data_IF_815069207011
#
_entry.id   IF_815069207011
#
_cell.length_a   1.000
_cell.length_b   1.000
_cell.length_c   1.000
_cell.angle_alpha   90.00
_cell.angle_beta   90.00
_cell.angle_gamma   90.00
#
_symmetry.space_group_name_H-M   'P 1'
#
loop_
_entity.id
_entity.type
_entity.pdbx_description
1 polymer ?
#
# COMPACT_ATOMS: atom_id res chain seq x y z
N UNK A 1 -49.26 9.68 -37.56
CA UNK A 1 -49.53 9.46 -36.35
C UNK A 1 -48.54 7.97 -36.06
N UNK A 2 -47.79 7.91 -35.18
CA UNK A 2 -47.55 5.94 -34.85
C UNK A 2 -46.38 6.56 -33.73
N UNK A 3 -47.11 6.23 -32.56
CA UNK A 3 -46.19 6.06 -31.41
C UNK A 3 -45.03 5.02 -31.54
N UNK A 4 -43.70 4.60 -30.17
CA UNK A 4 -43.68 5.12 -28.97
C UNK A 4 -42.21 5.59 -28.84
N UNK A 5 -41.77 6.02 -28.06
CA UNK A 5 -40.46 6.28 -26.87
C UNK A 5 -40.02 4.27 -26.79
N UNK A 6 -38.86 4.42 -26.97
CA UNK A 6 -38.49 3.70 -25.40
C UNK A 6 -36.59 3.85 -25.66
N UNK A 7 -35.94 4.66 -24.44
CA UNK A 7 -34.59 4.48 -23.69
C UNK A 7 -33.71 3.97 -24.39
N UNK A 8 -32.60 4.92 -24.69
CA UNK A 8 -31.41 5.35 -24.63
C UNK A 8 -30.59 5.12 -22.93
N UNK A 9 -30.76 3.51 -22.66
CA UNK A 9 -30.66 3.25 -21.60
C UNK A 9 -29.26 3.98 -21.42
N UNK A 10 -28.70 4.30 -20.06
CA UNK A 10 -27.65 4.99 -19.93
C UNK A 10 -26.49 3.61 -19.68
N UNK A 11 -25.72 3.23 -20.66
CA UNK A 11 -24.37 2.41 -20.54
C UNK A 11 -23.56 3.05 -19.00
N UNK A 12 -24.47 2.98 -18.15
CA UNK A 12 -23.60 3.00 -16.59
C UNK A 12 -22.92 1.91 -16.60
N UNK A 13 -21.49 1.55 -17.02
CA UNK A 13 -20.68 0.96 -17.29
C UNK A 13 -19.18 1.06 -17.19
N UNK A 14 -18.43 2.04 -16.79
CA UNK A 14 -17.17 2.39 -15.95
C UNK A 14 -17.20 1.74 -15.09
N UNK A 15 -17.07 0.60 -14.75
CA UNK A 15 -16.67 -0.43 -14.04
C UNK A 15 -15.04 -0.26 -13.53
N UNK A 16 -14.70 0.29 -13.23
CA UNK A 16 -13.31 0.67 -12.53
C UNK A 16 -12.80 -0.76 -12.27
N UNK A 17 -12.45 -1.18 -13.57
CA UNK A 17 -10.97 -2.15 -13.22
C UNK A 17 -10.32 -1.54 -12.30
N UNK A 18 -10.35 -2.30 -11.07
CA UNK A 18 -8.83 -2.15 -9.92
C UNK A 18 -8.15 -2.57 -11.34
N UNK A 19 -7.30 -1.54 -11.46
CA UNK A 19 -6.13 -1.98 -12.35
C UNK A 19 -5.01 -3.03 -11.39
N UNK A 20 -5.35 -4.01 -11.19
CA UNK A 20 -4.40 -5.03 -11.03
C UNK A 20 -2.92 -5.08 -11.74
N UNK A 21 -2.21 -5.03 -11.31
CA UNK A 21 -0.75 -5.24 -12.42
C UNK A 21 -0.64 -6.71 -12.25
N UNK A 22 -1.39 -7.69 -12.97
CA UNK A 22 -0.53 -9.11 -12.54
C UNK A 22 0.89 -9.16 -13.29
N UNK A 23 2.09 -9.05 -12.56
CA UNK A 23 3.10 -9.29 -12.99
C UNK A 23 3.55 -10.34 -12.26
N UNK A 24 3.67 -11.93 -12.65
CA UNK A 24 4.60 -12.85 -11.98
C UNK A 24 3.65 -13.60 -10.95
N UNK A 25 2.52 -13.04 -10.10
CA UNK A 25 1.98 -13.39 -8.91
C UNK A 25 2.36 -12.79 -7.98
N UNK A 26 2.62 -11.43 -8.25
CA UNK A 26 2.56 -10.42 -7.35
C UNK A 26 1.20 -9.40 -7.45
N UNK A 27 0.76 -9.08 -7.10
CA UNK A 27 -0.64 -7.87 -7.31
C UNK A 27 -0.43 -7.06 -5.83
N UNK A 28 -0.71 -5.91 -6.22
CA UNK A 28 -0.95 -4.76 -5.05
C UNK A 28 -1.98 -3.48 -5.49
N UNK A 29 -2.59 -3.11 -4.24
CA UNK A 29 -3.26 -1.97 -4.32
C UNK A 29 -2.68 -0.46 -5.10
N UNK A 30 -3.82 0.01 -5.75
CA UNK A 30 -3.45 1.52 -5.96
C UNK A 30 -2.84 2.08 -4.83
N UNK A 31 -2.00 2.96 -5.17
CA UNK A 31 -1.10 4.10 -3.71
C UNK A 31 -2.50 5.14 -3.53
N UNK A 32 -3.05 4.50 -1.34
CA UNK A 32 -3.42 5.27 -1.41
C UNK A 32 -2.71 6.79 -0.38
N UNK A 33 -3.64 7.54 -0.19
CA UNK A 33 -2.89 8.79 0.20
C UNK A 33 -3.49 9.33 1.41
N UNK A 34 -3.37 9.35 2.24
CA UNK A 34 -3.60 10.06 4.09
C UNK A 34 -2.80 11.08 4.44
N UNK A 35 -3.17 11.89 5.19
CA UNK A 35 -2.53 12.56 6.38
C UNK A 35 -2.30 12.08 7.38
N UNK A 36 -1.06 12.17 8.57
CA UNK A 36 -0.41 12.20 9.01
C UNK A 36 -1.72 11.81 10.86
N UNK A 37 -2.79 12.92 10.57
CA UNK A 37 -3.82 13.33 11.83
C UNK A 37 -5.18 12.09 11.21
N UNK A 38 -4.38 11.33 10.17
CA UNK A 38 -5.93 10.38 10.48
C UNK A 38 -5.48 9.19 11.12
N UNK A 39 -4.06 8.69 11.34
CA UNK A 39 -3.82 7.92 11.79
C UNK A 39 -2.90 7.91 12.93
N UNK A 40 -3.41 8.40 13.84
CA UNK A 40 -2.77 8.87 15.23
C UNK A 40 -1.90 7.62 15.95
N UNK A 41 -2.43 5.79 15.44
CA UNK A 41 -1.69 5.26 16.24
C UNK A 41 -0.15 4.97 15.03
N UNK A 42 -0.43 4.56 14.19
CA UNK A 42 1.00 4.92 13.33
C UNK A 42 1.70 5.52 13.73
N UNK A 43 1.18 6.64 13.51
CA UNK A 43 2.54 8.52 14.17
C UNK A 43 3.05 7.98 15.46
N UNK A 44 2.27 7.20 16.21
CA UNK A 44 2.84 6.94 17.68
C UNK A 44 4.02 5.92 17.28
N UNK A 45 3.92 4.90 16.67
CA UNK A 45 4.46 3.78 16.49
C UNK A 45 5.90 4.58 15.23
N UNK A 46 5.71 5.11 14.46
CA UNK A 46 6.64 6.07 13.64
C UNK A 46 7.75 6.67 14.79
N UNK A 47 7.00 7.77 15.83
CA UNK A 47 7.92 8.06 16.90
C UNK A 47 8.60 7.39 17.64
N UNK A 48 8.41 5.81 17.90
CA UNK A 48 8.68 5.05 18.63
C UNK A 48 10.24 4.26 18.06
N UNK A 49 9.67 3.46 16.60
CA UNK A 49 10.17 2.62 16.45
C UNK A 49 11.47 3.24 14.86
N UNK A 50 10.81 4.32 13.90
CA UNK A 50 11.95 5.40 13.75
C UNK A 50 12.12 6.67 14.08
N UNK A 51 12.17 7.31 14.74
CA UNK A 51 12.23 8.18 15.82
C UNK A 51 11.45 9.09 14.81
N UNK A 52 10.35 9.31 13.98
CA UNK A 52 10.32 10.36 13.15
C UNK A 52 9.00 10.82 13.54
N UNK A 53 9.17 12.00 14.07
CA UNK A 53 8.11 12.99 14.35
C UNK A 53 6.88 13.52 13.40
N UNK A 54 5.87 13.31 12.82
CA UNK A 54 5.48 13.77 12.11
C UNK A 54 3.80 14.84 12.28
N UNK A 55 4.04 16.45 11.48
CA UNK A 55 2.96 17.04 11.82
C UNK A 55 2.03 16.42 11.09
N UNK A 56 0.70 17.01 11.80
CA UNK A 56 -0.84 16.67 11.20
C UNK A 56 -1.19 16.66 10.30
N UNK A 57 -0.40 17.94 9.08
CA UNK A 57 -0.39 17.80 7.61
C UNK A 57 0.20 16.84 6.99
N UNK A 58 1.56 16.31 7.21
CA UNK A 58 2.28 15.32 6.16
C UNK A 58 1.50 14.23 5.97
N UNK A 59 2.07 14.06 4.65
CA UNK A 59 1.10 13.08 3.79
C UNK A 59 1.99 11.77 4.12
N UNK A 60 1.30 10.60 4.04
CA UNK A 60 1.71 9.44 4.04
C UNK A 60 0.63 8.54 2.94
N UNK A 61 1.58 7.96 2.43
CA UNK A 61 1.04 7.36 0.63
C UNK A 61 2.01 5.88 1.09
N UNK A 62 0.02 4.53 0.61
CA UNK A 62 0.84 3.57 1.48
C UNK A 62 -0.27 2.43 0.10
N UNK A 63 0.70 1.49 0.13
CA UNK A 63 0.13 -0.01 -0.51
C UNK A 63 -0.23 -0.76 -0.01
N UNK A 64 -1.00 -1.70 -0.46
CA UNK A 64 -1.05 -3.39 0.23
C UNK A 64 -0.56 -4.38 -1.03
N UNK A 65 0.85 -5.04 -0.94
CA UNK A 65 1.75 -6.16 -1.97
C UNK A 65 0.68 -7.10 -1.11
N UNK A 66 0.56 -8.24 -1.87
CA UNK A 66 -0.10 -9.43 -2.08
C UNK A 66 0.74 -10.64 -2.80
N UNK A 67 0.87 -11.96 -2.17
CA UNK A 67 0.99 -13.07 -3.24
C UNK A 67 0.27 -13.52 -4.39
N UNK A 68 0.29 -14.28 -4.78
CA UNK A 68 -0.52 -14.97 -5.55
C UNK A 68 -1.96 -15.83 -5.50
N UNK A 69 -2.22 -15.87 -3.68
CA UNK A 69 -3.65 -16.85 -3.19
C UNK A 69 -4.13 -15.03 -2.47
N UNK A 70 -3.64 -14.12 -2.93
CA UNK A 70 -4.18 -12.82 -2.18
C UNK A 70 -3.98 -12.42 -1.04
N UNK A 71 -2.82 -13.10 -0.46
CA UNK A 71 -2.76 -13.24 1.28
C UNK A 71 -1.80 -11.68 1.25
N UNK A 72 -1.89 -11.09 2.37
CA UNK A 72 -1.03 -9.57 2.45
C UNK A 72 -0.16 -10.09 3.27
N UNK A 73 1.04 -9.15 2.10
CA UNK A 73 2.59 -9.62 2.08
C UNK A 73 3.53 -8.65 2.65
N UNK A 74 3.07 -7.90 2.76
CA UNK A 74 3.18 -6.38 2.94
C UNK A 74 2.67 -4.91 2.45
N UNK A 75 2.41 -4.09 3.81
CA UNK A 75 2.03 -2.91 4.12
C UNK A 75 3.11 -1.81 3.69
N UNK A 76 3.31 -1.32 2.40
CA UNK A 76 4.26 -0.40 2.12
C UNK A 76 4.12 1.30 2.08
N UNK A 77 4.30 1.83 3.07
CA UNK A 77 4.37 3.28 3.29
C UNK A 77 5.70 3.97 2.79
N UNK A 78 5.28 5.53 2.06
CA UNK A 78 6.24 6.43 2.23
C UNK A 78 5.73 7.70 2.86
N UNK A 79 6.62 8.34 3.36
CA UNK A 79 6.61 9.86 3.92
C UNK A 79 6.93 10.59 3.08
N UNK A 80 6.40 11.34 1.98
CA UNK A 80 6.78 12.20 1.10
C UNK A 80 7.22 14.07 1.72
N UNK A 81 8.08 14.58 1.63
CA UNK A 81 8.23 16.03 2.12
C UNK A 81 8.10 16.57 3.37
N UNK A 82 9.12 15.36 4.09
CA UNK A 82 9.17 15.86 5.64
C UNK A 82 9.86 17.90 5.76
N UNK A 83 9.81 18.50 6.39
CA UNK A 83 10.18 19.40 6.86
C UNK A 83 11.38 19.89 6.48
N UNK A 84 12.60 18.42 6.80
CA UNK A 84 13.55 18.08 6.45
C UNK A 84 14.49 18.07 5.09
N UNK A 85 13.01 17.99 4.33
CA UNK A 85 13.19 17.28 2.74
C UNK A 85 13.49 15.85 2.84
N UNK A 86 13.59 15.37 3.68
CA UNK A 86 14.21 13.61 3.83
C UNK A 86 12.61 12.80 3.43
N UNK A 87 12.76 11.69 2.68
CA UNK A 87 11.95 10.90 2.39
C UNK A 87 12.10 9.81 3.45
N UNK A 88 10.96 9.24 3.97
CA UNK A 88 11.16 7.77 5.05
C UNK A 88 10.14 6.60 4.04
N UNK A 89 11.14 5.54 4.13
CA UNK A 89 10.14 4.47 3.26
C UNK A 89 10.02 3.69 4.86
N UNK A 90 8.91 2.74 4.55
CA UNK A 90 8.73 2.04 5.55
C UNK A 90 7.77 0.79 5.41
N UNK A 91 7.98 -0.51 6.06
CA UNK A 91 6.66 -1.48 6.56
C UNK A 91 6.00 -1.37 7.54
N UNK A 92 4.76 -1.54 7.76
CA UNK A 92 3.58 -1.58 9.14
C UNK A 92 2.90 -2.95 8.69
N UNK A 93 3.55 -3.76 9.78
CA UNK A 93 2.93 -4.75 9.97
C UNK A 93 1.75 -5.03 10.48
N UNK A 94 0.30 -5.85 9.77
CA UNK A 94 -0.80 -6.33 9.87
C UNK A 94 -1.25 -7.08 10.92
N UNK A 95 -1.89 -7.29 12.15
CA UNK A 95 -2.49 -8.50 12.82
C UNK A 95 -3.28 -9.51 11.71
N UNK A 96 -4.14 -8.45 11.49
CA UNK A 96 -4.77 -9.25 10.27
C UNK A 96 -4.54 -10.38 9.02
N UNK A 97 -3.34 -9.46 8.73
CA UNK A 97 -2.32 -10.53 8.26
C UNK A 97 -1.47 -11.62 8.59
N UNK A 98 -1.57 -11.67 10.04
CA UNK A 98 -0.46 -12.56 10.61
C UNK A 98 0.75 -11.95 10.80
N UNK A 99 1.08 -10.55 10.80
CA UNK A 99 2.31 -9.79 11.88
C UNK A 99 2.34 -9.23 12.84
N UNK A 100 3.86 -8.97 13.23
CA UNK A 100 3.61 -8.49 14.21
C UNK A 100 3.20 -6.87 13.85
N UNK A 101 2.83 -6.08 14.58
CA UNK A 101 2.35 -4.38 14.37
C UNK A 101 3.53 -4.29 15.27
N UNK A 102 4.10 -3.64 14.15
CA UNK A 102 5.78 -3.03 14.57
C UNK A 102 6.07 -2.01 13.11
N UNK A 103 6.55 -1.30 12.88
CA UNK A 103 7.21 -0.24 11.78
C UNK A 103 8.98 -0.72 11.69
N UNK A 104 9.29 -1.30 10.58
CA UNK A 104 10.42 -1.39 10.03
C UNK A 104 10.70 -0.65 9.08
N UNK A 105 11.67 0.21 9.05
CA UNK A 105 11.96 1.15 8.04
C UNK A 105 13.11 0.61 7.07
N UNK A 106 12.46 1.08 5.30
CA UNK A 106 13.20 0.37 4.25
C UNK A 106 13.84 1.40 3.54
N UNK A 107 14.97 0.92 2.53
CA UNK A 107 15.14 2.06 1.38
C UNK A 107 14.51 1.71 0.36
N UNK A 108 14.92 3.30 0.23
CA UNK A 108 14.17 3.38 -1.27
C UNK A 108 13.55 3.00 -2.17
N UNK A 109 14.88 2.20 -2.05
CA UNK A 109 15.52 1.19 -3.50
C UNK A 109 14.41 -0.11 -3.25
N UNK A 110 14.34 -0.74 -2.30
CA UNK A 110 12.72 -1.65 -1.73
C UNK A 110 11.56 -1.39 -2.02
N UNK A 111 10.89 0.22 -1.64
CA UNK A 111 10.43 1.00 -1.62
C UNK A 111 9.90 0.56 -3.21
N UNK A 112 10.14 1.06 -4.21
CA UNK A 112 10.17 1.51 -5.42
C UNK A 112 10.13 -0.12 -6.28
N UNK A 113 10.60 -0.93 -5.55
CA UNK A 113 10.85 -2.76 -6.13
C UNK A 113 9.23 -3.44 -5.78
N UNK A 114 8.81 -2.79 -4.31
CA UNK A 114 7.45 -3.17 -4.19
C UNK A 114 6.47 -2.50 -4.89
N UNK A 115 6.80 -1.62 -5.20
CA UNK A 115 5.79 -0.92 -6.03
C UNK A 115 5.68 -1.18 -7.25
N UNK A 116 7.29 -1.68 -8.04
CA UNK A 116 7.17 -2.79 -9.37
C UNK A 116 6.35 -3.89 -9.28
N UNK A 117 6.20 -4.09 -7.82
CA UNK A 117 5.94 -5.77 -7.79
C UNK A 117 7.10 -6.55 -8.13
N UNK A 118 8.33 -6.10 -7.99
CA UNK A 118 9.69 -6.69 -8.42
C UNK A 118 10.05 -8.21 -7.24
N UNK A 119 9.62 -7.59 -6.17
CA UNK A 119 9.76 -8.47 -4.96
C UNK A 119 8.37 -9.63 -4.95
N UNK A 120 8.81 -10.95 -4.93
CA UNK A 120 8.01 -11.96 -4.78
C UNK A 120 7.72 -12.33 -3.68
N UNK A 121 6.42 -12.06 -3.09
CA UNK A 121 6.36 -13.11 -1.98
C UNK A 121 6.73 -13.69 -1.54
N UNK A 122 7.33 -14.74 -1.32
CA UNK A 122 7.92 -15.99 -0.31
C UNK A 122 9.55 -16.16 -1.20
N UNK A 123 10.09 -15.31 -1.73
CA UNK A 123 11.53 -15.79 -2.10
C UNK A 123 12.39 -15.44 -1.29
N UNK A 124 12.61 -14.66 -0.14
CA UNK A 124 13.40 -14.34 1.03
C UNK A 124 13.42 -15.62 2.00
N UNK A 125 12.40 -16.67 2.22
CA UNK A 125 12.51 -17.57 3.19
C UNK A 125 12.49 -19.14 2.72
N UNK A 126 13.43 -19.85 1.57
CA UNK A 126 13.43 -21.40 1.75
C UNK A 126 13.99 -21.86 2.28
N UNK A 127 15.07 -21.30 3.32
CA UNK A 127 16.31 -21.39 4.35
C UNK A 127 15.81 -21.67 5.85
N UNK A 128 14.94 -20.98 6.02
CA UNK A 128 14.21 -21.12 7.84
C UNK A 128 14.11 -22.12 8.28
N UNK A 129 14.11 -23.61 7.54
CA UNK A 129 14.44 -24.97 8.09
C UNK A 129 15.37 -25.84 7.73
N UNK A 130 16.54 -25.24 8.66
CA UNK A 130 17.90 -26.09 8.71
C UNK A 130 18.11 -26.40 10.04
#
# INVERSE_FOLDING_TARGET
MKVVLCGAVHVMLCMGAMAFVDTNGCYRTPEEVQTAKENPVLRKELKKYLKLTLEDIDRITWFTVYDSDFDGVANVYLVDELKTGEKISFMYGSEDDGQTRQVTGISSTDYYKYLACEVLAGDEDSDYYK
#
